data_IF_610822480442
#
_entry.id   IF_610822480442
#
_cell.length_a   1.000
_cell.length_b   1.000
_cell.length_c   1.000
_cell.angle_alpha   90.00
_cell.angle_beta   90.00
_cell.angle_gamma   90.00
#
_symmetry.space_group_name_H-M   'P 1'
#
loop_
_entity.id
_entity.type
_entity.pdbx_description
1 polymer ?
#
# COMPACT_ATOMS: atom_id res chain seq x y z
N UNK A 1 28.95 21.16 6.20
CA UNK A 1 27.72 21.84 5.83
C UNK A 1 26.46 20.54 6.14
N UNK A 2 26.90 19.72 5.87
CA UNK A 2 25.85 17.81 6.05
C UNK A 2 25.13 18.08 7.53
N UNK A 3 26.19 18.16 8.50
CA UNK A 3 25.62 17.99 10.06
C UNK A 3 24.38 19.04 9.85
N UNK A 4 24.78 20.01 9.76
CA UNK A 4 23.89 21.76 9.76
C UNK A 4 22.47 21.11 8.82
N UNK A 5 22.53 20.73 7.63
CA UNK A 5 21.31 20.59 7.06
C UNK A 5 20.34 18.74 7.83
N UNK A 6 21.32 18.29 7.97
CA UNK A 6 20.58 16.81 8.84
C UNK A 6 19.94 17.62 10.30
N UNK A 7 20.38 18.51 11.15
CA UNK A 7 19.68 18.58 12.34
C UNK A 7 18.80 19.62 11.89
N UNK A 8 19.13 20.85 11.01
CA UNK A 8 17.81 21.45 10.63
C UNK A 8 16.42 20.89 10.62
N UNK A 9 16.37 19.73 9.16
CA UNK A 9 15.56 18.43 8.57
C UNK A 9 15.01 17.88 10.08
N UNK A 10 15.48 17.55 11.16
CA UNK A 10 15.28 16.69 12.30
C UNK A 10 14.58 17.55 13.34
N UNK A 11 15.14 18.91 13.51
CA UNK A 11 14.60 19.90 14.20
C UNK A 11 13.15 20.19 13.45
N UNK A 12 12.80 20.50 12.12
CA UNK A 12 11.52 20.47 11.29
C UNK A 12 10.64 19.87 11.91
N UNK A 13 11.38 18.61 11.11
CA UNK A 13 10.21 17.05 11.31
C UNK A 13 9.81 17.07 12.91
N UNK A 14 10.35 17.45 13.63
CA UNK A 14 9.47 17.10 15.25
C UNK A 14 9.01 17.99 15.60
N UNK A 15 9.24 19.63 15.32
CA UNK A 15 8.08 20.67 15.67
C UNK A 15 6.70 20.27 14.61
N UNK A 16 7.19 20.11 13.77
CA UNK A 16 6.29 19.83 12.57
C UNK A 16 5.31 18.42 13.33
N UNK A 17 5.67 17.72 13.83
CA UNK A 17 4.69 16.51 13.95
C UNK A 17 4.09 17.10 15.70
N UNK A 18 4.79 17.51 16.44
CA UNK A 18 4.28 18.07 17.70
C UNK A 18 2.96 19.65 17.15
N UNK A 19 2.97 20.03 16.25
CA UNK A 19 1.83 20.92 15.42
C UNK A 19 1.30 19.79 14.64
N UNK A 20 1.08 18.45 14.31
CA UNK A 20 0.08 17.84 13.20
C UNK A 20 -0.78 17.03 14.34
N UNK A 21 0.43 16.50 15.70
CA UNK A 21 -0.70 15.38 16.32
C UNK A 21 -1.67 15.49 16.68
N UNK A 22 -2.08 17.26 17.26
CA UNK A 22 -3.27 17.50 17.61
C UNK A 22 -4.80 17.62 16.74
N UNK A 23 -4.12 17.39 15.42
CA UNK A 23 -5.02 17.33 13.99
C UNK A 23 -5.19 16.56 13.15
N UNK A 24 -4.71 15.37 13.80
CA UNK A 24 -4.60 13.75 12.90
C UNK A 24 -5.88 13.41 13.99
N UNK A 25 -6.77 12.44 12.96
CA UNK A 25 -8.30 12.70 13.44
C UNK A 25 -8.77 11.07 12.36
N UNK A 26 -9.48 10.15 12.81
CA UNK A 26 -9.84 9.31 11.78
C UNK A 26 -11.28 10.14 10.84
N UNK A 27 -10.98 9.89 9.75
CA UNK A 27 -11.60 10.34 8.64
C UNK A 27 -12.53 9.46 7.65
N UNK A 28 -13.99 9.50 7.60
CA UNK A 28 -14.14 8.85 6.12
C UNK A 28 -13.70 8.80 5.19
N UNK A 29 -13.36 7.69 4.62
CA UNK A 29 -12.98 7.88 3.07
C UNK A 29 -13.91 8.64 2.27
N UNK A 30 -13.65 9.48 1.74
CA UNK A 30 -14.42 10.46 0.38
C UNK A 30 -14.02 9.67 -1.01
N UNK A 31 -14.66 8.30 -1.27
CA UNK A 31 -14.63 7.98 -2.63
C UNK A 31 -15.14 8.60 -3.60
N UNK A 32 -14.76 8.71 -4.79
CA UNK A 32 -15.17 9.79 -5.83
C UNK A 32 -14.81 10.98 -5.73
N UNK A 33 -14.27 11.55 -4.99
CA UNK A 33 -14.23 12.80 -4.85
C UNK A 33 -12.52 13.16 -4.77
N UNK A 34 -12.52 14.33 -5.77
CA UNK A 34 -11.16 15.22 -5.81
C UNK A 34 -10.85 16.20 -4.64
N UNK A 35 -11.03 15.80 -3.54
CA UNK A 35 -11.13 15.76 -2.21
C UNK A 35 -9.97 15.02 -1.55
N UNK A 36 -10.58 13.91 -1.75
CA UNK A 36 -9.15 12.54 -1.30
C UNK A 36 -7.66 12.31 -2.14
N UNK A 37 -6.83 12.86 -0.98
CA UNK A 37 -5.22 12.58 -1.99
C UNK A 37 -5.16 11.62 -2.33
N UNK A 38 -6.02 10.64 -2.29
CA UNK A 38 -5.93 9.07 -3.37
C UNK A 38 -6.68 9.24 -4.53
N UNK A 39 -7.48 9.83 -4.21
CA UNK A 39 -8.26 9.92 -5.71
C UNK A 39 -7.80 10.12 -6.93
N UNK A 40 -7.65 9.13 -7.36
CA UNK A 40 -7.06 8.93 -9.17
C UNK A 40 -8.49 9.40 -10.29
N UNK A 41 -8.04 10.27 -10.89
CA UNK A 41 -9.51 10.79 -11.73
C UNK A 41 -8.78 9.99 -13.21
N UNK A 42 -7.75 9.91 -13.62
CA UNK A 42 -7.48 9.32 -14.75
C UNK A 42 -5.79 8.88 -15.11
N UNK A 43 -5.45 7.93 -15.73
CA UNK A 43 -4.46 7.30 -16.17
C UNK A 43 -4.36 7.97 -17.36
N UNK A 44 -2.74 8.31 -17.75
CA UNK A 44 -2.69 8.47 -18.91
C UNK A 44 -1.22 7.59 -19.06
N UNK A 45 -1.61 6.86 -20.62
CA UNK A 45 -0.72 5.75 -21.00
C UNK A 45 -0.16 6.12 -22.53
N UNK A 46 1.14 6.10 -22.49
CA UNK A 46 1.92 6.90 -23.13
C UNK A 46 2.90 5.50 -23.86
N UNK A 47 2.34 5.12 -25.41
CA UNK A 47 2.80 4.36 -26.05
C UNK A 47 3.57 4.51 -27.34
N UNK A 48 4.36 4.04 -28.39
CA UNK A 48 4.75 3.42 -29.57
C UNK A 48 3.27 3.87 -30.37
N UNK A 49 3.77 4.94 -31.42
CA UNK A 49 2.45 5.03 -32.59
C UNK A 49 1.74 3.88 -33.37
N UNK A 50 3.01 3.16 -33.35
CA UNK A 50 2.80 1.87 -34.31
C UNK A 50 2.26 0.80 -34.28
N UNK A 51 2.08 0.92 -32.72
CA UNK A 51 1.02 -0.35 -31.72
C UNK A 51 0.05 -0.14 -31.67
N UNK A 52 -0.83 -0.63 -32.58
CA UNK A 52 -2.59 -0.45 -32.68
C UNK A 52 -2.76 -1.65 -31.97
N UNK A 53 -2.07 -2.76 -30.66
CA UNK A 53 -2.54 -3.83 -29.93
C UNK A 53 -2.92 -2.95 -28.92
N UNK A 54 -1.79 -1.72 -28.22
CA UNK A 54 -2.12 -1.04 -27.11
C UNK A 54 -3.03 -0.08 -27.05
N UNK A 55 -3.34 0.28 -28.39
CA UNK A 55 -4.72 1.32 -28.48
C UNK A 55 -5.82 0.57 -28.53
N UNK A 56 -5.85 -0.74 -28.53
CA UNK A 56 -7.24 -1.72 -29.05
C UNK A 56 -7.47 -2.30 -27.75
N UNK A 57 -6.70 -2.49 -26.61
CA UNK A 57 -6.47 -2.96 -25.38
C UNK A 57 -6.92 -1.48 -24.84
N UNK A 58 -6.43 -0.33 -24.70
CA UNK A 58 -6.61 0.69 -23.80
C UNK A 58 -7.88 1.07 -24.06
N UNK A 59 -8.64 0.97 -25.43
CA UNK A 59 -10.12 1.59 -25.72
C UNK A 59 -10.64 0.98 -25.36
N UNK A 60 -10.66 -0.70 -25.39
CA UNK A 60 -11.79 -1.52 -24.55
C UNK A 60 -11.86 -1.79 -22.97
N UNK A 61 -11.25 -1.81 -22.51
CA UNK A 61 -10.60 -1.33 -21.10
C UNK A 61 -11.52 -0.15 -20.67
N UNK A 62 -11.06 1.09 -21.54
CA UNK A 62 -11.84 2.14 -21.08
C UNK A 62 -13.42 1.93 -21.54
N UNK A 63 -13.92 1.40 -22.06
CA UNK A 63 -15.18 1.04 -23.05
C UNK A 63 -16.04 -0.04 -21.54
N UNK A 64 -14.69 -0.55 -20.94
CA UNK A 64 -15.64 -1.58 -19.77
C UNK A 64 -15.86 -1.15 -18.92
N UNK A 65 -15.01 -0.31 -18.28
CA UNK A 65 -14.57 0.30 -17.29
C UNK A 65 -15.91 1.38 -17.01
N UNK A 66 -16.42 2.16 -17.97
CA UNK A 66 -17.49 2.70 -18.42
C UNK A 66 -18.63 2.15 -18.06
N UNK A 67 -18.95 0.81 -18.48
CA UNK A 67 -19.60 -0.22 -18.19
C UNK A 67 -19.97 0.08 -16.77
N UNK A 68 -18.88 -0.91 -16.44
CA UNK A 68 -18.64 -1.09 -14.41
C UNK A 68 -18.67 0.21 -13.75
N UNK A 69 -18.50 1.50 -14.21
CA UNK A 69 -19.16 2.51 -13.49
C UNK A 69 -20.51 2.46 -13.36
N UNK A 70 -21.19 1.93 -14.12
CA UNK A 70 -23.29 2.19 -14.32
C UNK A 70 -23.54 1.01 -13.54
N UNK A 71 -22.95 -0.19 -13.58
CA UNK A 71 -23.19 -1.45 -12.87
C UNK A 71 -22.59 -1.98 -11.68
N UNK A 72 -21.86 -1.17 -11.32
CA UNK A 72 -21.44 -1.37 -9.98
C UNK A 72 -20.39 -3.10 -9.97
N UNK A 73 -20.17 -3.53 -11.48
CA UNK A 73 -18.93 -4.99 -11.10
C UNK A 73 -18.25 -4.75 -12.11
N UNK A 74 -17.16 -5.14 -11.32
CA UNK A 74 -15.68 -4.74 -12.23
C UNK A 74 -15.60 -5.82 -13.10
N UNK A 75 -15.29 -5.25 -14.24
CA UNK A 75 -14.81 -5.86 -15.34
C UNK A 75 -13.32 -7.00 -15.46
N UNK A 76 -13.16 -7.77 -15.87
CA UNK A 76 -12.05 -8.20 -16.31
C UNK A 76 -11.31 -7.94 -17.51
N UNK A 77 -9.92 -7.25 -17.25
CA UNK A 77 -9.74 -6.21 -17.95
C UNK A 77 -7.89 -7.29 -18.74
N UNK A 78 -8.17 -7.86 -19.80
CA UNK A 78 -6.70 -8.65 -19.85
C UNK A 78 -5.58 -7.08 -20.90
N UNK A 79 -4.20 -6.87 -20.28
CA UNK A 79 -3.19 -6.41 -20.07
C UNK A 79 -2.87 -7.10 -21.65
N UNK A 80 -1.61 -6.05 -22.48
CA UNK A 80 -0.87 -6.51 -23.85
C UNK A 80 0.54 -6.28 -23.98
N UNK A 81 1.00 -6.71 -24.06
CA UNK A 81 2.82 -6.87 -24.08
C UNK A 81 3.43 -6.27 -22.33
N UNK A 82 3.66 -5.10 -22.56
CA UNK A 82 4.27 -5.12 -20.78
C UNK A 82 3.10 -4.48 -20.07
N UNK A 83 1.86 -4.29 -20.34
CA UNK A 83 0.93 -3.79 -19.63
C UNK A 83 0.13 -4.48 -18.97
N UNK A 84 0.28 -4.26 -17.52
CA UNK A 84 -0.99 -5.52 -16.98
C UNK A 84 -2.02 -4.27 -16.18
N UNK A 85 -3.11 -5.08 -16.16
CA UNK A 85 -4.24 -4.38 -14.89
C UNK A 85 -4.58 -5.28 -13.96
N UNK A 86 -4.42 -5.44 -12.80
CA UNK A 86 -4.38 -5.24 -11.65
C UNK A 86 -5.83 -4.94 -11.04
N UNK A 87 -6.65 -6.28 -10.45
CA UNK A 87 -7.72 -6.00 -9.58
C UNK A 87 -7.09 -6.90 -8.18
N UNK A 88 -7.50 -6.09 -7.37
CA UNK A 88 -7.26 -6.99 -5.76
C UNK A 88 -8.86 -6.37 -4.93
N UNK A 89 -8.69 -7.44 -4.40
CA UNK A 89 -9.92 -7.21 -3.40
C UNK A 89 -10.85 -6.04 -3.29
N UNK A 90 -12.28 -5.61 -3.82
CA UNK A 90 -12.45 -4.65 -4.15
C UNK A 90 -11.91 -3.08 -4.04
N UNK A 91 -11.04 -3.36 -4.94
CA UNK A 91 -9.71 -1.86 -4.21
C UNK A 91 -10.54 -0.66 -4.79
N UNK A 92 -10.66 0.19 -4.09
CA UNK A 92 -11.46 1.74 -4.17
C UNK A 92 -11.01 2.66 -5.43
N UNK A 93 -9.92 2.46 -6.08
CA UNK A 93 -9.66 3.34 -6.86
C UNK A 93 -8.88 2.07 -8.75
N UNK A 94 -9.87 1.22 -8.73
CA UNK A 94 -9.75 0.24 -9.83
C UNK A 94 -9.71 0.68 -11.33
N UNK A 95 -9.31 0.41 -12.28
CA UNK A 95 -7.80 -0.82 -11.79
C UNK A 95 -6.29 -0.35 -12.00
N UNK A 96 -5.51 -0.97 -10.88
CA UNK A 96 -4.07 -0.62 -10.86
C UNK A 96 -3.50 -1.12 -11.96
N UNK A 97 -2.35 -0.16 -12.59
CA UNK A 97 -1.39 -0.77 -13.80
C UNK A 97 -0.71 -0.99 -13.19
N UNK A 98 0.48 -1.85 -13.77
CA UNK A 98 1.64 -2.47 -13.97
C UNK A 98 2.29 -2.15 -14.87
N UNK A 99 3.27 -1.78 -15.54
CA UNK A 99 4.00 -1.73 -16.26
C UNK A 99 5.47 -2.95 -16.20
N UNK A 100 5.96 -4.25 -17.15
CA UNK A 100 7.02 -5.29 -16.82
C UNK A 100 8.57 -3.76 -16.88
N UNK A 101 9.22 -4.61 -15.96
CA UNK A 101 10.52 -3.35 -15.16
C UNK A 101 11.03 -3.70 -16.78
N UNK A 102 11.31 -4.20 -17.88
CA UNK A 102 11.87 -3.78 -18.65
C UNK A 102 11.55 -3.31 -20.00
N UNK A 103 10.95 -2.79 -19.69
CA UNK A 103 9.83 -1.89 -20.81
C UNK A 103 9.98 -0.54 -20.48
N UNK A 104 10.72 0.41 -21.79
CA UNK A 104 11.24 2.21 -21.29
C UNK A 104 10.14 2.43 -22.63
N UNK A 105 9.23 1.74 -23.11
CA UNK A 105 8.15 2.08 -24.54
C UNK A 105 6.99 2.51 -24.01
N UNK A 106 6.51 2.29 -23.14
CA UNK A 106 5.39 2.38 -22.72
C UNK A 106 5.37 3.06 -21.02
N UNK A 107 4.86 4.32 -21.03
CA UNK A 107 4.81 5.34 -19.49
C UNK A 107 3.22 5.88 -19.22
N UNK A 108 3.23 5.51 -17.80
CA UNK A 108 2.10 5.45 -17.44
C UNK A 108 2.37 6.78 -16.16
N UNK A 109 0.95 7.31 -16.32
CA UNK A 109 1.07 8.31 -14.95
C UNK A 109 -0.41 8.45 -14.90
N UNK A 110 -0.67 8.50 -13.57
CA UNK A 110 0.59 8.10 -12.12
C UNK A 110 1.28 7.25 -12.66
N UNK A 111 2.21 7.05 -11.41
CA UNK A 111 3.55 6.12 -11.91
C UNK A 111 2.81 4.63 -11.41
N UNK A 112 2.86 3.69 -12.41
CA UNK A 112 2.72 2.27 -12.66
C UNK A 112 2.94 1.41 -10.98
N UNK A 113 2.51 0.62 -10.58
CA UNK A 113 3.24 -0.54 -9.86
C UNK A 113 4.46 -1.25 -10.03
N UNK A 114 5.11 -1.34 -8.83
CA UNK A 114 6.57 -1.60 -9.43
C UNK A 114 6.37 -3.67 -9.26
N UNK A 115 7.28 -3.95 -9.59
CA UNK A 115 7.10 -5.54 -9.27
C UNK A 115 6.89 -5.95 -8.32
N UNK A 116 7.56 -5.50 -7.27
CA UNK A 116 7.11 -5.75 -5.43
C UNK A 116 5.89 -5.64 -4.93
N UNK A 117 5.70 -4.20 -5.42
CA UNK A 117 4.28 -3.86 -5.41
C UNK A 117 2.83 -4.61 -5.96
N UNK A 118 3.32 -5.08 -7.17
CA UNK A 118 2.08 -5.92 -8.42
C UNK A 118 2.25 -7.25 -7.57
N UNK A 119 3.42 -8.22 -7.26
CA UNK A 119 3.65 -9.21 -6.95
C UNK A 119 2.45 -9.50 -5.55
N UNK A 120 2.51 -8.34 -4.35
CA UNK A 120 1.77 -8.42 -3.08
C UNK A 120 0.26 -8.46 -3.81
N UNK A 121 -0.12 -7.41 -4.87
CA UNK A 121 -1.37 -7.55 -5.08
C UNK A 121 -1.93 -8.98 -5.33
N UNK A 122 -0.80 -9.26 -6.30
CA UNK A 122 -1.71 -10.85 -6.61
C UNK A 122 -1.81 -11.64 -5.96
N UNK A 123 -0.52 -11.89 -4.78
CA UNK A 123 -0.83 -12.31 -4.04
C UNK A 123 -1.69 -12.61 -3.24
N UNK A 124 -1.83 -11.49 -2.18
CA UNK A 124 -3.01 -10.98 -1.82
C UNK A 124 -4.93 -10.95 -2.20
N UNK A 125 -4.90 -10.89 -3.63
CA UNK A 125 -5.81 -11.62 -4.75
C UNK A 125 -6.06 -12.91 -4.11
N UNK A 126 -4.99 -14.03 -4.28
CA UNK A 126 -5.03 -15.00 -4.40
C UNK A 126 -5.20 -15.76 -3.07
N UNK A 127 -4.71 -15.14 -2.34
CA UNK A 127 -5.30 -15.43 -0.58
C UNK A 127 -6.69 -14.64 -0.54
N UNK A 128 -6.97 -13.89 -1.08
CA UNK A 128 -8.38 -13.48 -0.93
C UNK A 128 -9.20 -14.59 -1.49
N UNK A 129 -9.04 -15.06 -2.73
CA UNK A 129 -10.04 -16.39 -3.46
C UNK A 129 -10.16 -17.45 -2.66
N UNK A 130 -8.68 -17.93 -2.26
CA UNK A 130 -8.43 -19.27 -1.62
C UNK A 130 -8.95 -19.47 -0.09
N UNK A 131 -9.47 -18.40 0.69
CA UNK A 131 -9.48 -18.05 2.09
C UNK A 131 -10.69 -17.85 2.33
N UNK A 132 -11.22 -18.81 2.73
CA UNK A 132 -13.13 -18.47 3.52
C UNK A 132 -12.59 -17.54 5.05
N UNK A 133 -10.95 -17.16 5.37
CA UNK A 133 -11.16 -16.82 6.46
C UNK A 133 -11.71 -15.29 6.93
N UNK A 134 -12.09 -14.79 5.89
CA UNK A 134 -12.47 -13.20 5.59
C UNK A 134 -13.86 -13.41 6.66
N UNK A 135 -15.09 -14.68 6.37
CA UNK A 135 -15.98 -15.25 7.46
C UNK A 135 -17.09 -13.76 7.61
N UNK A 136 -17.52 -13.02 6.27
CA UNK A 136 -18.25 -12.24 6.75
C UNK A 136 -17.71 -10.76 6.45
N UNK A 137 -16.30 -10.46 6.39
CA UNK A 137 -15.50 -9.40 6.69
C UNK A 137 -15.33 -9.17 5.14
N UNK A 138 -15.58 -7.52 4.95
CA UNK A 138 -15.08 -6.80 3.64
C UNK A 138 -13.47 -6.97 3.56
N UNK A 139 -12.76 -6.78 2.55
CA UNK A 139 -11.27 -6.42 2.56
C UNK A 139 -11.40 -5.63 1.12
N UNK A 140 -11.03 -4.23 1.74
CA UNK A 140 -10.90 -3.21 0.71
C UNK A 140 -8.97 -2.75 0.44
N UNK A 141 -8.92 -2.74 -0.78
CA UNK A 141 -7.27 -2.28 -0.92
C UNK A 141 -7.46 -0.76 -1.44
N UNK A 142 -6.75 0.07 -0.95
CA UNK A 142 -6.23 1.30 -1.02
C UNK A 142 -4.47 1.73 -1.65
N UNK A 143 -4.66 1.94 -2.46
CA UNK A 143 -3.29 2.48 -3.39
C UNK A 143 -3.38 3.95 -2.59
N UNK A 144 -2.15 4.04 -1.60
CA UNK A 144 -1.88 5.16 -1.06
C UNK A 144 -0.63 6.13 -2.32
N UNK A 145 -1.21 7.52 -2.09
CA UNK A 145 -0.59 8.42 -3.36
C UNK A 145 0.87 8.71 -2.47
N UNK A 146 1.80 8.64 -3.08
CA UNK A 146 3.28 9.16 -2.05
C UNK A 146 3.01 10.54 -2.01
N UNK A 147 2.88 11.43 -0.78
CA UNK A 147 3.18 12.81 -0.46
C UNK A 147 2.45 13.22 -0.60
N UNK A 148 1.06 13.04 -1.33
CA UNK A 148 0.09 13.36 -1.34
C UNK A 148 -1.14 12.64 -0.13
N UNK A 149 -1.07 11.33 -0.05
CA UNK A 149 -2.09 10.29 0.54
C UNK A 149 -1.17 10.77 1.82
N UNK A 150 -1.75 9.20 2.76
CA UNK A 150 -1.49 9.18 4.06
C UNK A 150 0.42 8.95 4.50
N UNK A 151 0.76 9.62 5.54
CA UNK A 151 1.94 9.36 5.88
C UNK A 151 2.47 9.76 7.46
N UNK A 152 3.52 9.16 7.67
CA UNK A 152 3.78 9.27 8.61
C UNK A 152 5.71 9.58 9.36
N UNK A 153 5.24 11.56 9.43
CA UNK A 153 6.59 12.09 8.73
C UNK A 153 7.64 11.71 10.55
N UNK A 154 7.12 11.27 11.91
CA UNK A 154 7.61 10.90 12.66
C UNK A 154 8.39 9.29 12.93
N UNK A 155 7.57 8.43 11.93
CA UNK A 155 8.85 7.25 11.01
C UNK A 155 10.19 7.15 10.36
N UNK A 156 10.36 8.34 10.25
CA UNK A 156 11.54 8.67 9.04
C UNK A 156 10.68 8.97 7.93
N UNK A 157 9.80 9.88 7.64
CA UNK A 157 8.74 9.93 6.49
C UNK A 157 8.51 8.55 5.58
N UNK A 158 7.86 7.98 7.06
CA UNK A 158 6.86 6.55 5.97
C UNK A 158 5.58 7.32 5.30
N UNK A 159 5.56 6.35 4.23
CA UNK A 159 4.49 6.41 3.16
C UNK A 159 4.23 5.54 2.72
N UNK A 160 3.25 4.68 3.36
CA UNK A 160 3.11 2.85 2.81
C UNK A 160 2.69 3.36 1.74
N UNK A 161 3.10 2.44 0.82
CA UNK A 161 2.62 1.83 -0.93
C UNK A 161 0.87 1.67 -0.72
N UNK A 162 0.39 0.70 0.61
CA UNK A 162 -0.70 0.20 0.04
C UNK A 162 -1.73 0.93 1.72
N UNK A 163 -3.05 0.24 1.86
CA UNK A 163 -3.75 0.23 3.14
C UNK A 163 -5.04 -0.67 2.52
N UNK A 164 -4.60 -1.44 3.52
CA UNK A 164 -5.55 -2.69 3.63
C UNK A 164 -6.47 -2.49 4.78
N UNK A 165 -7.91 -2.75 3.96
CA UNK A 165 -8.67 -1.86 5.10
C UNK A 165 -9.67 -3.64 5.58
N UNK A 166 -9.65 -3.83 6.69
CA UNK A 166 -10.27 -4.85 6.72
C UNK A 166 -12.13 -4.80 7.68
N UNK A 167 -13.27 -4.99 7.37
CA UNK A 167 -14.26 -4.54 7.88
C UNK A 167 -14.92 -5.54 8.30
N UNK A 168 -15.57 -5.49 10.11
CA UNK A 168 -16.46 -7.16 10.61
C UNK A 168 -17.07 -5.89 11.20
N UNK A 169 -18.36 -6.08 11.37
CA UNK A 169 -19.47 -5.39 12.39
C UNK A 169 -18.77 -3.94 12.88
N UNK A 170 -18.58 -4.36 14.01
CA UNK A 170 -18.38 -2.45 14.49
C UNK A 170 -16.52 -2.19 14.99
N UNK A 171 -16.00 -3.50 14.45
CA UNK A 171 -14.28 -3.76 14.12
C UNK A 171 -13.98 -3.21 12.91
N UNK A 172 -12.96 -2.65 12.67
CA UNK A 172 -12.03 -2.38 11.87
C UNK A 172 -10.63 -2.42 11.54
N UNK A 173 -9.61 -3.00 10.81
CA UNK A 173 -8.12 -3.16 10.95
C UNK A 173 -7.92 -2.56 9.94
N UNK A 174 -7.17 -1.39 9.77
CA UNK A 174 -6.51 -0.43 8.94
C UNK A 174 -5.20 -0.72 9.04
N UNK A 175 -4.09 -1.58 7.99
CA UNK A 175 -3.06 -2.70 8.25
C UNK A 175 -2.21 -1.54 6.67
N UNK A 176 -1.07 -0.53 7.54
CA UNK A 176 -0.35 0.05 6.11
C UNK A 176 0.99 -0.51 6.11
N UNK A 177 0.78 -1.29 4.72
CA UNK A 177 2.02 -1.80 4.06
C UNK A 177 2.42 -1.16 2.89
N UNK A 178 3.96 -1.93 2.99
CA UNK A 178 4.91 -0.90 2.22
C UNK A 178 5.93 -2.21 1.82
N UNK A 179 5.81 -2.70 0.25
CA UNK A 179 6.74 -3.34 -0.27
C UNK A 179 8.16 -2.59 -1.12
N UNK A 180 9.12 -3.35 -0.17
CA UNK A 180 10.41 -2.64 -0.51
C UNK A 180 11.79 -3.47 -0.08
N UNK A 181 12.84 -2.96 -0.80
CA UNK A 181 13.55 -3.42 -0.97
C UNK A 181 14.65 -3.42 0.63
N UNK A 182 15.45 -3.79 1.33
CA UNK A 182 16.25 -3.74 2.88
C UNK A 182 17.49 -3.74 2.53
N UNK A 183 18.13 -4.15 1.43
CA UNK A 183 19.67 -4.02 1.22
C UNK A 183 20.62 -2.78 1.95
N UNK A 184 19.68 -1.88 1.38
CA UNK A 184 20.45 -0.60 2.08
C UNK A 184 20.11 0.11 3.26
N UNK A 185 19.18 -1.02 4.17
CA UNK A 185 18.68 -0.59 5.40
C UNK A 185 20.58 -0.75 6.75
N UNK A 186 21.15 -0.02 6.39
CA UNK A 186 22.36 0.57 7.31
C UNK A 186 21.88 0.64 9.20
N UNK A 187 20.75 1.00 9.30
CA UNK A 187 20.26 1.03 11.00
C UNK A 187 19.81 -0.42 11.47
N UNK A 188 19.17 -1.53 10.34
CA UNK A 188 18.59 -2.41 10.62
C UNK A 188 17.18 -2.54 11.40
N UNK A 189 17.15 -3.64 12.09
CA UNK A 189 16.08 -3.53 13.09
C UNK A 189 15.52 -2.21 13.82
N UNK A 190 16.76 -1.51 14.09
CA UNK A 190 16.51 -0.12 14.58
C UNK A 190 16.07 1.00 13.33
N UNK A 191 15.97 0.98 12.34
CA UNK A 191 15.37 1.82 11.42
C UNK A 191 13.80 2.22 11.54
N UNK A 192 13.94 3.64 11.81
CA UNK A 192 12.27 4.14 12.01
C UNK A 192 11.35 3.41 11.60
N UNK A 193 11.49 3.06 10.04
CA UNK A 193 10.04 2.56 9.31
C UNK A 193 9.67 0.65 9.94
N UNK A 194 10.89 0.38 10.58
CA UNK A 194 10.78 -0.74 10.90
C UNK A 194 10.01 -0.68 12.23
N UNK A 195 10.35 -0.18 13.32
CA UNK A 195 9.79 0.44 14.41
C UNK A 195 8.40 0.82 14.39
N UNK A 196 7.85 1.25 13.36
CA UNK A 196 6.71 2.05 13.56
C UNK A 196 5.62 1.01 13.63
N UNK A 197 5.83 -0.27 13.43
CA UNK A 197 4.42 -1.26 14.23
C UNK A 197 4.29 -1.08 15.35
N UNK A 198 5.11 -0.55 16.37
CA UNK A 198 5.23 -0.30 17.64
C UNK A 198 4.27 1.28 17.68
N UNK A 199 5.05 2.36 17.56
CA UNK A 199 4.53 3.22 17.00
C UNK A 199 3.05 3.39 16.81
N UNK A 200 2.77 2.65 15.47
CA UNK A 200 1.30 2.90 15.12
C UNK A 200 0.33 2.44 15.95
N UNK A 201 0.81 1.75 17.06
CA UNK A 201 -0.38 1.67 18.36
C UNK A 201 -0.42 2.73 19.54
N UNK A 202 0.69 3.34 19.47
CA UNK A 202 0.54 4.94 19.76
C UNK A 202 -0.68 5.35 19.54
N UNK A 203 -0.65 6.15 18.29
CA UNK A 203 -1.78 6.54 17.31
C UNK A 203 -3.40 5.88 17.86
N UNK A 204 -3.06 4.41 17.27
CA UNK A 204 -4.29 3.80 17.69
C UNK A 204 -5.06 4.06 19.35
N UNK A 205 -4.17 4.28 20.28
CA UNK A 205 -4.53 4.54 21.70
C UNK A 205 -4.93 6.24 21.74
N UNK A 206 -4.38 7.09 20.88
CA UNK A 206 -4.23 8.24 21.09
C UNK A 206 -6.12 9.28 20.31
N UNK A 207 -6.19 8.03 19.32
CA UNK A 207 -7.32 8.47 18.53
C UNK A 207 -8.50 7.79 19.05
N UNK A 208 -8.41 6.71 19.61
CA UNK A 208 -9.05 6.05 19.80
C UNK A 208 -10.92 6.73 20.22
N UNK A 209 -10.92 7.32 20.72
CA UNK A 209 -11.91 8.47 21.10
C UNK A 209 -12.69 9.25 19.59
N UNK A 210 -11.89 8.79 18.88
CA UNK A 210 -12.52 9.76 17.57
C UNK A 210 -13.16 9.15 16.54
N UNK A 211 -13.13 7.48 17.16
CA UNK A 211 -13.36 6.21 16.30
C UNK A 211 -14.81 6.31 16.08
N UNK A 212 -15.85 6.80 16.94
CA UNK A 212 -17.48 6.78 16.07
C UNK A 212 -18.09 5.77 16.54
N UNK A 213 -17.49 5.21 17.73
CA UNK A 213 -18.12 4.13 18.18
C UNK A 213 -17.75 2.89 17.42
N UNK A 214 -16.74 2.73 17.10
CA UNK A 214 -15.45 1.61 16.38
C UNK A 214 -14.75 1.04 16.68
N UNK A 215 -14.09 0.02 16.78
CA UNK A 215 -13.03 -0.83 17.58
C UNK A 215 -11.98 -0.18 16.01
N UNK A 216 -11.15 0.18 16.13
CA UNK A 216 -10.02 0.35 15.60
C UNK A 216 -8.74 -0.02 15.57
N UNK A 217 -8.20 -1.06 14.62
CA UNK A 217 -7.00 -1.52 15.05
C UNK A 217 -5.73 -1.16 14.31
N UNK A 218 -5.22 -0.61 14.09
CA UNK A 218 -4.51 -0.29 13.25
C UNK A 218 -3.25 -1.20 13.29
N UNK A 219 -2.02 -1.43 11.84
CA UNK A 219 -0.91 -2.35 11.91
C UNK A 219 -0.29 -1.54 10.62
N UNK A 220 1.09 -1.91 10.69
CA UNK A 220 2.27 -1.68 10.27
C UNK A 220 2.97 -2.78 9.51
N UNK A 221 3.21 -3.12 8.14
CA UNK A 221 4.01 -4.06 7.70
C UNK A 221 4.96 -3.55 6.56
N UNK A 222 6.34 -4.25 6.59
CA UNK A 222 6.89 -3.55 5.95
C UNK A 222 7.31 -5.36 5.01
N UNK A 223 6.87 -5.16 3.56
CA UNK A 223 7.40 -6.62 2.79
C UNK A 223 8.19 -6.95 1.87
N UNK A 224 9.55 -7.03 2.46
CA UNK A 224 10.67 -7.45 1.97
C UNK A 224 11.03 -8.02 0.84
N UNK A 225 10.94 -7.18 -0.53
CA UNK A 225 11.35 -7.24 -1.93
C UNK A 225 12.89 -8.04 -1.72
N UNK A 226 13.96 -7.78 -0.62
CA UNK A 226 15.39 -8.43 -0.46
C UNK A 226 15.01 -9.46 -0.11
N UNK A 227 15.56 -10.69 -0.57
CA UNK A 227 15.67 -12.09 -0.18
C UNK A 227 16.84 -11.91 1.14
N UNK A 228 16.00 -12.84 2.44
CA UNK A 228 16.06 -12.62 3.45
C UNK A 228 17.63 -13.27 3.87
N UNK A 229 17.95 -14.02 3.11
CA UNK A 229 19.43 -14.67 3.51
C UNK A 229 20.37 -13.86 2.62
N UNK A 230 20.21 -12.42 2.31
CA UNK A 230 20.93 -11.13 2.17
C UNK A 230 21.07 -10.37 3.26
N UNK A 231 19.67 -10.56 4.64
CA UNK A 231 19.54 -9.75 5.50
C UNK A 231 20.04 -10.71 6.62
N UNK A 232 20.92 -11.62 6.95
CA UNK A 232 20.75 -12.17 7.93
C UNK A 232 21.86 -12.04 8.94
N UNK A 233 22.75 -11.21 8.66
CA UNK A 233 23.61 -10.04 9.31
C UNK A 233 22.64 -9.26 10.45
N UNK A 234 21.59 -9.18 9.95
CA UNK A 234 20.83 -8.31 10.50
C UNK A 234 19.70 -8.82 11.82
N UNK A 235 19.32 -10.05 11.63
CA UNK A 235 18.64 -10.26 12.49
C UNK A 235 18.21 -11.93 12.10
N UNK A 236 17.38 -12.47 12.74
CA UNK A 236 16.46 -13.60 12.30
C UNK A 236 15.75 -13.56 12.02
N UNK A 237 14.74 -14.54 11.49
CA UNK A 237 13.52 -14.84 10.97
C UNK A 237 12.18 -14.76 11.56
N UNK A 238 12.64 -15.12 12.83
CA UNK A 238 11.55 -15.27 14.36
C UNK A 238 11.07 -13.45 14.35
N UNK A 239 12.52 -12.91 14.81
CA UNK A 239 13.20 -11.47 15.27
C UNK A 239 12.21 -10.59 14.28
N UNK A 240 12.32 -10.91 12.98
CA UNK A 240 11.63 -9.81 11.48
C UNK A 240 10.11 -9.80 11.60
N UNK A 241 9.67 -11.02 11.61
CA UNK A 241 8.38 -11.31 11.87
C UNK A 241 7.75 -10.39 13.57
N UNK A 242 8.17 -10.58 14.00
CA UNK A 242 7.85 -9.47 15.63
C UNK A 242 7.85 -8.44 15.35
N UNK A 243 8.98 -7.66 14.26
CA UNK A 243 9.27 -6.96 14.01
C UNK A 243 7.79 -6.06 12.59
N UNK A 244 6.80 -7.21 12.27
CA UNK A 244 6.36 -7.03 11.01
C UNK A 244 7.13 -6.80 10.11
N UNK A 245 7.88 -7.11 9.78
CA UNK A 245 9.08 -7.42 8.33
C UNK A 245 8.75 -8.85 8.13
N UNK A 246 7.94 -8.98 6.65
CA UNK A 246 7.69 -10.16 5.83
C UNK A 246 8.14 -10.45 5.01
N UNK A 247 8.70 -11.13 4.31
CA UNK A 247 9.31 -11.62 3.03
C UNK A 247 8.74 -11.63 1.75
N UNK A 248 8.59 -11.46 0.72
CA UNK A 248 7.77 -11.71 -0.39
C UNK A 248 8.13 -13.08 -1.02
N UNK A 249 9.57 -13.20 -0.98
CA UNK A 249 9.95 -14.83 -1.15
C UNK A 249 9.60 -16.03 -0.39
N UNK A 250 8.80 -15.84 0.84
CA UNK A 250 8.72 -16.83 1.84
C UNK A 250 7.35 -17.17 1.46
N UNK A 251 6.88 -18.62 1.15
CA UNK A 251 5.91 -18.86 1.01
C UNK A 251 5.37 -18.64 1.95
N UNK A 252 3.56 -17.99 1.82
CA UNK A 252 2.45 -17.73 2.62
C UNK A 252 2.50 -16.54 3.71
N UNK A 253 3.92 -15.30 2.70
CA UNK A 253 4.02 -14.03 4.03
C UNK A 253 2.47 -13.45 4.00
N UNK A 254 1.64 -13.63 2.89
CA UNK A 254 0.02 -13.03 3.04
C UNK A 254 -0.33 -13.73 4.04
N UNK A 255 -0.42 -14.92 3.95
CA UNK A 255 -1.33 -15.19 5.39
C UNK A 255 -0.44 -15.53 6.67
N UNK A 256 0.51 -15.09 6.84
CA UNK A 256 1.34 -14.89 8.07
C UNK A 256 0.87 -13.41 8.63
N UNK A 257 0.86 -12.34 7.41
CA UNK A 257 0.36 -10.88 7.25
C UNK A 257 -1.03 -11.13 8.03
N UNK A 258 -1.80 -11.62 7.27
CA UNK A 258 -2.97 -11.79 7.30
C UNK A 258 -4.21 -12.14 8.82
N UNK A 259 -3.01 -13.42 9.28
CA UNK A 259 -3.58 -14.02 10.13
C UNK A 259 -3.00 -12.55 11.77
N UNK A 260 -1.51 -12.05 11.39
CA UNK A 260 -1.51 -11.25 12.10
C UNK A 260 -2.17 -9.43 12.28
N UNK A 261 -3.05 -9.30 11.27
CA UNK A 261 -4.31 -8.48 11.20
C UNK A 261 -5.21 -9.00 11.68
N UNK A 262 -5.60 -9.47 11.48
CA UNK A 262 -6.91 -10.11 12.09
C UNK A 262 -6.90 -11.07 13.48
N UNK A 263 -6.09 -10.86 14.27
CA UNK A 263 -6.19 -11.27 15.66
C UNK A 263 -6.71 -9.73 16.61
#
# INVERSE_FOLDING_TARGET
>A
MVLLKKYCERFYLLTKQEHEAPFLSYQTVQLNSPKDPNYLAKYTVEFPSGSSEFRTVLETAGTSLKVAKKTNVEPELQGFGELEFLSCAHHLYFPLLHISADSDRVKVKPVDLNTGESNFLKDLQAWTDSNNQLNGSELFVLRNQAKTGIGFFDAGNFYPDFIIWVRRDSKQWISFVDPKGLLHNTQGLEHPKIQFHKKIKEYQDAYKETAADKEIVLNSFILSTTQQRHLKTLASDYTFAEHHVLFQEEPGYVDKMMSTVLL
#
